data_IF_260194468960
#
_entry.id   IF_260194468960
#
_cell.length_a   1.000
_cell.length_b   1.000
_cell.length_c   1.000
_cell.angle_alpha   90.00
_cell.angle_beta   90.00
_cell.angle_gamma   90.00
#
_symmetry.space_group_name_H-M   'P 1'
#
loop_
_entity.id
_entity.type
_entity.pdbx_description
1 polymer ?
#
# COMPACT_ATOMS: atom_id res chain seq x y z
N UNK A 1 1.08 -3.82 -9.61
CA UNK A 1 -0.21 -3.80 -9.80
C UNK A 1 -0.68 -1.84 -9.86
N UNK A 2 -0.90 -1.69 -11.21
CA UNK A 2 -1.36 -0.31 -10.97
C UNK A 2 -2.95 -0.58 -10.52
N UNK A 3 -3.23 0.18 -9.58
CA UNK A 3 -4.52 0.76 -9.05
C UNK A 3 -5.95 1.00 -10.34
N UNK A 4 -5.06 1.49 -11.35
CA UNK A 4 -6.06 2.04 -12.34
C UNK A 4 -6.12 0.78 -13.48
N UNK A 5 -7.64 0.43 -13.97
CA UNK A 5 -8.67 0.96 -13.50
C UNK A 5 -9.63 0.75 -12.17
N UNK A 6 -10.44 1.53 -11.82
CA UNK A 6 -10.78 1.04 -10.31
C UNK A 6 -12.14 0.78 -10.94
N UNK A 7 -12.68 -0.63 -11.20
CA UNK A 7 -14.04 -1.01 -11.62
C UNK A 7 -14.87 -0.89 -10.44
N UNK A 8 -16.19 -0.79 -10.43
CA UNK A 8 -17.48 -0.50 -9.80
C UNK A 8 -17.51 -1.78 -9.70
N UNK A 9 -18.36 -2.02 -8.60
CA UNK A 9 -19.15 -3.69 -8.82
C UNK A 9 -20.07 -4.26 -9.38
N UNK A 10 -20.72 -3.42 -10.37
CA UNK A 10 -21.66 -3.42 -10.91
C UNK A 10 -20.98 -3.47 -12.66
N UNK A 11 -19.85 -3.27 -12.74
CA UNK A 11 -18.88 -3.49 -13.68
C UNK A 11 -19.70 -1.70 -14.60
N UNK A 12 -20.45 -0.84 -14.36
CA UNK A 12 -21.03 -0.04 -14.96
C UNK A 12 -20.07 0.99 -15.10
N UNK A 13 -19.21 1.61 -13.76
CA UNK A 13 -18.33 2.77 -13.16
C UNK A 13 -17.15 2.22 -13.60
N UNK A 14 -16.32 2.55 -14.52
CA UNK A 14 -15.01 2.88 -14.47
C UNK A 14 -13.79 4.21 -14.32
N UNK A 15 -13.47 3.68 -13.38
CA UNK A 15 -12.46 5.13 -12.95
C UNK A 15 -10.96 5.01 -13.06
N UNK A 16 -10.48 6.04 -13.85
CA UNK A 16 -8.90 5.84 -14.73
C UNK A 16 -8.31 7.19 -13.86
N UNK A 17 -7.07 6.62 -13.45
CA UNK A 17 -6.44 8.08 -12.75
C UNK A 17 -5.34 8.56 -14.30
N UNK A 18 -5.63 9.40 -14.87
CA UNK A 18 -4.88 10.18 -16.40
C UNK A 18 -2.95 9.84 -15.91
N UNK A 19 -2.20 9.59 -16.87
CA UNK A 19 -0.63 9.97 -15.91
C UNK A 19 0.18 11.41 -16.25
N UNK A 20 -1.22 12.57 -16.84
CA UNK A 20 -1.03 14.11 -16.38
C UNK A 20 -1.08 14.36 -14.94
N UNK A 21 -0.22 14.09 -14.35
CA UNK A 21 -0.10 14.51 -12.90
C UNK A 21 0.59 16.24 -12.90
N UNK A 22 -0.29 16.85 -12.02
CA UNK A 22 0.03 18.44 -11.94
C UNK A 22 0.46 18.11 -10.57
N UNK A 23 2.20 18.70 -10.31
CA UNK A 23 2.57 19.08 -9.27
C UNK A 23 2.70 20.37 -9.24
N UNK A 24 2.21 21.28 -7.86
CA UNK A 24 2.19 22.24 -7.80
C UNK A 24 3.60 22.35 -7.13
N UNK A 25 4.30 24.51 -7.02
CA UNK A 25 4.78 24.94 -6.12
C UNK A 25 4.08 25.19 -4.52
N UNK A 26 4.87 25.10 -3.22
CA UNK A 26 4.81 25.24 -2.11
C UNK A 26 4.27 26.95 -1.91
N UNK A 27 2.87 26.57 -1.60
CA UNK A 27 2.09 28.08 -1.23
C UNK A 27 2.97 29.26 -0.16
N UNK A 28 3.67 28.31 0.64
CA UNK A 28 4.56 29.43 1.33
C UNK A 28 5.95 28.86 1.24
N UNK A 29 6.78 30.09 1.78
CA UNK A 29 8.39 29.55 2.01
C UNK A 29 8.63 28.68 3.30
N UNK A 30 10.09 28.39 3.07
CA UNK A 30 10.29 27.37 4.16
C UNK A 30 10.67 28.43 5.03
N UNK A 31 10.62 29.49 5.27
CA UNK A 31 10.99 30.67 6.85
C UNK A 31 9.68 30.55 7.34
N UNK A 32 7.99 30.96 6.18
CA UNK A 32 6.95 31.27 6.73
C UNK A 32 6.74 29.90 7.33
N UNK A 33 6.86 28.90 6.91
CA UNK A 33 6.30 27.64 7.20
C UNK A 33 6.65 27.32 8.47
N UNK A 34 8.24 28.16 8.77
CA UNK A 34 8.81 27.47 10.39
C UNK A 34 7.91 28.31 11.35
N UNK A 35 7.81 29.95 11.34
CA UNK A 35 6.92 30.62 11.72
C UNK A 35 6.05 30.48 11.89
N UNK A 36 5.26 30.11 11.03
CA UNK A 36 3.28 29.61 11.17
C UNK A 36 3.14 28.09 11.85
N UNK A 37 4.43 27.37 12.27
CA UNK A 37 4.56 25.57 12.45
C UNK A 37 3.30 25.00 11.64
N UNK A 38 3.61 25.44 10.03
CA UNK A 38 3.07 24.48 8.80
C UNK A 38 3.95 23.77 8.36
N UNK A 39 3.07 22.70 7.17
CA UNK A 39 4.37 21.93 6.51
C UNK A 39 4.64 22.59 5.75
N UNK A 40 5.78 22.19 5.26
CA UNK A 40 6.45 22.37 3.55
C UNK A 40 5.95 21.36 2.93
N UNK A 41 5.48 21.53 1.86
CA UNK A 41 4.41 20.79 1.15
C UNK A 41 4.05 21.29 -0.49
N UNK A 42 3.81 20.46 -1.26
CA UNK A 42 3.46 21.06 -2.62
C UNK A 42 1.98 20.44 -2.84
N UNK A 43 0.98 21.23 -3.78
CA UNK A 43 -0.22 20.29 -4.25
C UNK A 43 -0.10 19.16 -4.87
N UNK A 44 -0.89 18.05 -5.32
CA UNK A 44 -0.44 17.07 -5.55
C UNK A 44 -1.77 16.88 -6.35
N UNK A 45 -2.51 17.52 -7.68
CA UNK A 45 -3.71 17.14 -8.17
C UNK A 45 -3.36 16.24 -9.45
N UNK A 46 -4.83 15.37 -9.59
CA UNK A 46 -4.26 14.00 -10.72
C UNK A 46 -5.87 14.27 -11.46
N UNK A 47 -5.51 14.31 -12.54
CA UNK A 47 -6.53 14.39 -13.42
C UNK A 47 -7.26 12.91 -13.67
N UNK A 48 -8.65 12.28 -12.86
CA UNK A 48 -9.17 11.56 -12.90
C UNK A 48 -10.22 10.94 -14.15
N UNK A 49 -10.51 9.91 -14.56
CA UNK A 49 -11.89 10.01 -16.00
C UNK A 49 -12.24 8.61 -14.90
N UNK A 50 -13.76 9.57 -15.27
CA UNK A 50 -14.62 8.39 -15.06
C UNK A 50 -15.70 8.42 -16.09
N UNK A 51 -15.87 6.87 -16.70
CA UNK A 51 -16.50 6.45 -17.64
C UNK A 51 -17.41 5.92 -17.34
N UNK A 52 -18.85 6.04 -17.54
CA UNK A 52 -20.63 5.12 -17.21
C UNK A 52 -20.18 4.56 -18.49
N UNK A 53 -20.53 3.23 -18.61
CA UNK A 53 -20.45 2.22 -19.96
C UNK A 53 -21.87 2.04 -20.50
N UNK A 54 -22.88 2.41 -19.44
CA UNK A 54 -24.17 2.09 -19.70
C UNK A 54 -24.45 3.01 -20.90
N UNK A 55 -24.00 4.19 -20.37
CA UNK A 55 -24.59 5.98 -21.47
C UNK A 55 -23.44 6.31 -22.07
N UNK A 56 -22.43 5.79 -22.12
CA UNK A 56 -20.77 6.43 -23.49
C UNK A 56 -20.69 7.55 -22.23
N UNK A 57 -20.97 7.73 -21.00
CA UNK A 57 -20.64 9.00 -21.04
C UNK A 57 -19.22 9.36 -19.83
N UNK A 58 -18.11 10.50 -20.58
CA UNK A 58 -17.23 10.60 -19.83
C UNK A 58 -16.82 11.86 -19.15
N UNK A 59 -16.22 11.43 -18.00
CA UNK A 59 -16.23 12.93 -17.24
C UNK A 59 -14.62 12.68 -16.94
N UNK A 60 -13.92 14.14 -17.23
CA UNK A 60 -12.67 14.09 -16.89
C UNK A 60 -12.68 15.44 -15.62
N UNK A 61 -11.69 15.16 -14.37
CA UNK A 61 -12.01 16.23 -13.67
C UNK A 61 -10.48 16.41 -13.02
N UNK A 62 -9.76 17.37 -12.85
CA UNK A 62 -8.66 17.21 -11.99
C UNK A 62 -8.96 17.10 -10.16
N UNK A 63 -8.56 16.26 -9.67
CA UNK A 63 -8.88 16.13 -8.10
C UNK A 63 -7.96 16.55 -7.38
N UNK A 64 -8.03 16.72 -6.29
CA UNK A 64 -6.72 17.36 -5.30
C UNK A 64 -6.31 15.73 -4.54
N UNK A 65 -5.60 15.73 -4.65
CA UNK A 65 -5.19 14.35 -3.97
C UNK A 65 -4.43 14.60 -2.74
N UNK A 66 -4.08 15.94 -2.29
CA UNK A 66 -3.26 16.13 -1.11
C UNK A 66 -1.92 16.71 -0.73
N UNK A 67 -1.51 16.99 -0.05
CA UNK A 67 -0.20 17.83 0.15
C UNK A 67 1.04 16.64 0.20
N UNK A 68 1.76 17.18 -0.51
CA UNK A 68 2.74 16.06 -0.55
C UNK A 68 4.41 16.98 0.07
N UNK A 69 4.77 16.24 0.98
CA UNK A 69 5.67 17.41 1.85
C UNK A 69 7.06 17.49 0.84
N UNK A 70 7.50 18.41 0.77
CA UNK A 70 8.63 18.94 -0.53
C UNK A 70 10.20 18.31 0.54
N UNK A 71 10.82 17.88 -0.27
CA UNK A 71 12.69 17.54 0.74
C UNK A 71 13.01 19.09 0.53
N UNK A 72 13.78 19.39 1.58
CA UNK A 72 14.70 20.22 1.21
C UNK A 72 16.21 20.49 0.73
N UNK A 73 16.74 21.46 0.16
CA UNK A 73 18.22 21.17 0.10
C UNK A 73 19.25 20.47 0.81
N UNK A 74 18.75 20.51 2.02
CA UNK A 74 19.55 19.80 3.36
C UNK A 74 19.02 17.92 3.19
N UNK A 75 18.33 17.85 2.57
CA UNK A 75 18.04 16.48 2.83
C UNK A 75 16.62 16.47 4.03
N UNK A 76 15.89 17.47 4.71
CA UNK A 76 15.24 17.36 5.58
C UNK A 76 13.68 17.47 5.31
N UNK A 77 12.75 17.48 5.76
CA UNK A 77 11.45 17.75 5.57
C UNK A 77 11.21 18.53 6.93
N UNK A 78 10.38 19.56 6.71
CA UNK A 78 9.51 20.61 7.52
C UNK A 78 8.22 20.17 7.73
N UNK A 79 7.73 19.14 9.17
CA UNK A 79 6.48 19.15 9.19
C UNK A 79 5.95 19.78 10.51
N UNK A 80 4.77 20.19 10.20
CA UNK A 80 4.26 21.28 11.09
C UNK A 80 5.47 22.76 12.07
N UNK A 81 6.18 22.84 11.61
CA UNK A 81 6.98 23.63 11.91
C UNK A 81 8.50 22.86 12.34
N UNK A 82 8.72 22.11 12.75
CA UNK A 82 10.16 21.50 13.24
C UNK A 82 10.25 20.49 11.55
N UNK A 83 11.78 20.44 11.61
CA UNK A 83 12.68 19.82 10.98
C UNK A 83 12.64 18.68 10.94
N UNK A 84 12.73 17.60 10.66
CA UNK A 84 12.54 16.07 10.66
C UNK A 84 13.45 15.56 9.00
N UNK A 85 13.93 14.51 9.91
CA UNK A 85 14.74 13.94 8.69
C UNK A 85 14.48 12.00 8.42
N UNK A 86 13.94 11.78 6.77
CA UNK A 86 13.69 10.04 6.88
C UNK A 86 15.00 9.52 6.86
N UNK A 87 14.42 8.42 7.71
CA UNK A 87 16.33 6.94 8.22
C UNK A 87 15.17 6.21 7.04
N UNK A 88 16.56 5.58 6.04
CA UNK A 88 16.36 4.45 5.37
C UNK A 88 16.67 3.16 6.09
N UNK A 89 15.48 2.63 6.21
CA UNK A 89 15.23 1.10 7.07
C UNK A 89 15.32 -0.09 6.61
N UNK A 90 16.14 -1.15 6.81
CA UNK A 90 16.92 -2.51 6.27
C UNK A 90 15.75 -3.01 6.35
N UNK A 91 15.08 -3.45 5.27
CA UNK A 91 13.77 -4.68 5.70
C UNK A 91 13.82 -5.89 5.14
N UNK A 92 13.46 -6.80 5.20
CA UNK A 92 13.82 -8.04 4.54
C UNK A 92 13.41 -8.06 2.70
N UNK A 93 14.20 -8.88 2.17
CA UNK A 93 14.43 -8.91 1.05
C UNK A 93 13.08 -9.67 0.28
N UNK A 94 12.49 -9.50 -0.93
CA UNK A 94 11.30 -10.39 -1.33
C UNK A 94 11.86 -11.81 -1.30
N UNK A 95 11.11 -13.09 -1.15
CA UNK A 95 11.81 -13.90 -1.03
C UNK A 95 10.69 -15.16 -0.20
N UNK A 96 10.93 -16.41 0.01
CA UNK A 96 10.39 -17.50 0.89
C UNK A 96 11.62 -17.63 2.41
N UNK A 97 11.04 -17.77 3.16
CA UNK A 97 11.45 -17.24 4.60
C UNK A 97 10.58 -18.70 5.49
N UNK A 98 11.96 -19.95 5.72
CA UNK A 98 11.56 -20.71 6.43
C UNK A 98 11.68 -20.25 8.05
N UNK A 99 10.64 -21.03 9.03
CA UNK A 99 11.04 -20.58 10.13
C UNK A 99 10.64 -22.25 10.86
N UNK A 100 11.38 -22.67 11.61
CA UNK A 100 10.51 -23.39 12.67
C UNK A 100 10.20 -23.09 14.32
N UNK A 101 9.33 -22.97 15.20
CA UNK A 101 9.18 -23.36 16.20
C UNK A 101 8.91 -24.39 17.32
N UNK A 102 10.07 -24.55 18.00
CA UNK A 102 9.47 -25.98 18.92
C UNK A 102 9.06 -25.24 20.59
N UNK A 103 8.18 -25.83 20.68
CA UNK A 103 6.68 -25.27 21.75
C UNK A 103 7.64 -26.01 23.01
N UNK A 104 7.52 -25.62 24.10
CA UNK A 104 7.71 -26.40 25.44
C UNK A 104 7.47 -27.78 25.70
N UNK A 105 6.57 -28.01 25.00
CA UNK A 105 5.74 -29.57 25.23
C UNK A 105 6.59 -30.45 24.08
N UNK A 106 7.70 -29.67 22.95
CA UNK A 106 8.46 -30.57 22.11
C UNK A 106 8.12 -30.45 21.18
N UNK A 107 6.55 -30.15 20.65
CA UNK A 107 6.34 -30.10 19.40
C UNK A 107 6.36 -28.83 18.43
N UNK A 108 6.91 -29.08 17.22
CA UNK A 108 7.47 -28.44 16.16
C UNK A 108 5.72 -27.81 15.14
N UNK A 109 6.43 -26.69 15.42
CA UNK A 109 5.35 -25.63 13.90
C UNK A 109 6.31 -24.80 12.82
N UNK A 110 6.46 -25.23 11.68
CA UNK A 110 6.58 -24.54 11.12
C UNK A 110 6.25 -23.97 10.07
N UNK A 111 6.34 -22.72 10.26
CA UNK A 111 6.35 -21.56 9.02
C UNK A 111 6.81 -21.20 7.97
N UNK A 112 5.93 -21.07 6.87
CA UNK A 112 6.87 -19.84 5.53
C UNK A 112 6.45 -18.69 5.45
N UNK A 113 6.64 -17.98 5.31
CA UNK A 113 6.67 -16.45 4.63
C UNK A 113 6.99 -16.05 3.76
N UNK A 114 6.24 -15.83 2.74
CA UNK A 114 6.66 -15.44 1.08
C UNK A 114 5.87 -13.92 1.12
N UNK A 115 8.02 -13.29 0.78
CA UNK A 115 7.81 -11.48 0.90
C UNK A 115 7.21 -11.67 -0.63
N UNK A 116 6.65 -10.84 -1.08
CA UNK A 116 6.53 -10.36 -2.47
C UNK A 116 7.81 -8.91 -2.91
N UNK A 117 7.71 -9.10 -3.73
CA UNK A 117 8.33 -7.73 -4.41
C UNK A 117 7.35 -6.66 -4.11
N UNK A 118 6.39 -6.64 -4.92
CA UNK A 118 5.24 -5.92 -4.66
C UNK A 118 3.90 -6.62 -3.92
N UNK A 119 2.61 -6.22 -3.66
CA UNK A 119 1.92 -6.85 -3.04
C UNK A 119 1.76 -7.67 -1.61
N UNK A 120 0.71 -8.44 -1.47
CA UNK A 120 0.51 -8.73 0.08
C UNK A 120 1.55 -10.14 0.27
N UNK A 121 1.73 -9.76 1.64
CA UNK A 121 2.27 -11.31 2.30
C UNK A 121 1.73 -12.29 2.35
N UNK A 122 2.53 -13.42 2.30
CA UNK A 122 1.50 -14.84 2.20
C UNK A 122 2.11 -15.59 3.19
N UNK A 123 1.40 -16.25 4.28
CA UNK A 123 2.20 -17.11 5.37
C UNK A 123 1.52 -18.01 5.26
N UNK A 124 2.11 -19.15 5.30
CA UNK A 124 1.66 -20.62 5.63
C UNK A 124 2.28 -20.90 7.19
N UNK A 125 1.17 -21.67 8.23
CA UNK A 125 1.82 -22.21 9.39
C UNK A 125 1.20 -23.51 9.24
N UNK A 126 1.92 -24.55 9.79
CA UNK A 126 1.68 -25.72 9.87
C UNK A 126 1.53 -25.68 12.02
N UNK A 127 0.29 -26.23 12.45
CA UNK A 127 0.32 -25.86 14.01
C UNK A 127 0.94 -27.23 14.46
N UNK A 128 0.53 -26.86 15.96
CA UNK A 128 1.27 -28.29 16.83
C UNK A 128 -0.18 -29.38 16.44
N UNK A 129 -1.20 -29.32 16.25
CA UNK A 129 -2.05 -30.29 15.20
C UNK A 129 -2.06 -30.99 14.11
N UNK A 130 -0.85 -30.32 13.38
CA UNK A 130 -0.56 -30.68 11.97
C UNK A 130 -1.60 -29.77 10.85
N UNK A 131 -2.56 -29.27 11.80
CA UNK A 131 -3.74 -28.77 10.80
C UNK A 131 -2.36 -27.31 9.61
N UNK A 132 -2.95 -27.03 8.55
CA UNK A 132 -2.25 -26.18 7.60
C UNK A 132 -3.31 -25.20 7.38
N UNK A 133 -2.66 -23.56 7.84
CA UNK A 133 -2.94 -22.56 7.97
C UNK A 133 -2.45 -21.38 6.68
N UNK A 134 -3.18 -20.65 6.66
CA UNK A 134 -2.85 -19.40 5.35
C UNK A 134 -3.06 -18.38 6.38
N UNK A 135 -2.70 -17.17 6.46
CA UNK A 135 -2.72 -16.21 6.45
C UNK A 135 -2.37 -15.03 4.89
N UNK A 136 -3.57 -14.06 4.38
CA UNK A 136 -2.94 -13.23 3.74
C UNK A 136 -2.91 -11.96 4.39
N UNK A 137 -1.70 -10.91 3.78
CA UNK A 137 -1.84 -9.56 4.57
C UNK A 137 -1.66 -9.44 5.51
N UNK A 138 -1.77 -10.09 7.19
CA UNK A 138 -1.89 -10.32 8.34
C UNK A 138 -2.94 -9.97 8.77
N UNK A 139 -4.04 -10.44 7.56
CA UNK A 139 -5.68 -10.80 8.26
C UNK A 139 -5.87 -12.08 8.76
N UNK A 140 -6.96 -12.42 9.00
CA UNK A 140 -7.49 -13.88 9.73
C UNK A 140 -6.90 -14.86 9.61
N UNK A 141 -6.43 -15.63 10.17
CA UNK A 141 -6.35 -17.09 10.04
C UNK A 141 -7.19 -18.08 9.17
N UNK A 142 -7.10 -18.29 7.90
CA UNK A 142 -7.77 -19.51 7.09
C UNK A 142 -7.07 -20.86 6.56
N UNK A 143 -8.44 -21.66 6.92
CA UNK A 143 -7.82 -22.88 6.58
C UNK A 143 -7.11 -22.99 5.35
N UNK A 144 -5.97 -23.86 5.13
CA UNK A 144 -5.14 -23.57 3.50
C UNK A 144 -5.95 -24.50 2.28
N UNK A 145 -6.81 -26.00 3.10
CA UNK A 145 -7.62 -26.14 2.37
C UNK A 145 -8.54 -25.50 1.25
N UNK A 146 -9.43 -24.37 2.27
CA UNK A 146 -10.44 -23.54 1.98
C UNK A 146 -9.94 -22.09 0.97
N UNK A 147 -8.70 -22.06 1.43
CA UNK A 147 -7.78 -21.02 0.27
C UNK A 147 -7.19 -21.96 -0.95
N UNK A 148 -7.30 -23.29 -0.90
CA UNK A 148 -6.58 -23.81 -2.14
C UNK A 148 -7.57 -23.85 -2.84
N UNK A 149 -9.05 -24.40 -2.18
CA UNK A 149 -10.10 -24.56 -3.07
C UNK A 149 -10.76 -23.23 -3.87
N UNK A 150 -10.64 -22.13 -3.22
CA UNK A 150 -10.50 -20.45 -4.17
C UNK A 150 -9.60 -20.47 -5.04
N UNK A 151 -8.57 -21.09 -5.39
CA UNK A 151 -7.61 -20.98 -6.49
C UNK A 151 -7.80 -22.28 -7.54
N UNK A 152 -9.23 -22.94 -7.26
CA UNK A 152 -9.55 -23.83 -8.36
C UNK A 152 -8.99 -24.93 -8.75
N UNK A 153 -8.25 -25.27 -7.16
CA UNK A 153 -7.94 -26.66 -7.51
C UNK A 153 -9.30 -27.53 -6.93
N UNK A 154 -9.84 -28.62 -7.26
CA UNK A 154 -10.84 -29.72 -6.95
C UNK A 154 -9.96 -30.50 -5.45
#
# INVERSE_FOLDING_TARGET
ANISPIIGYTGRYELEFLENYKIGDPDLSLEDCRIKEMSYSFPLRVPVRLVDKETGEVKVQEVFMGDIPKMTKKGTFLINGAERVVVSQFVRSPGVYFSERIDKQGLRAAQATIIPNRGSWFDLEVDKNKIMYVHVNKMRKTSFWLTFRCYGSE
#
